data_IF_610999494145
#
_entry.id   IF_610999494145
#
_cell.length_a   1.000
_cell.length_b   1.000
_cell.length_c   1.000
_cell.angle_alpha   90.00
_cell.angle_beta   90.00
_cell.angle_gamma   90.00
#
_symmetry.space_group_name_H-M   'P 1'
#
loop_
_entity.id
_entity.type
_entity.pdbx_description
1 polymer ?
#
# COMPACT_ATOMS: atom_id res chain seq x y z
N UNK A 1 -25.63 -29.10 -10.93
CA UNK A 1 -24.91 -27.85 -11.35
C UNK A 1 -24.85 -26.58 -10.52
N UNK A 2 -23.65 -26.75 -9.70
CA UNK A 2 -23.50 -26.03 -8.81
C UNK A 2 -22.63 -24.07 -9.41
N UNK A 3 -23.86 -23.47 -9.45
CA UNK A 3 -23.60 -22.31 -9.24
C UNK A 3 -22.17 -21.70 -8.31
N UNK A 4 -20.87 -21.53 -8.78
CA UNK A 4 -19.96 -20.90 -8.06
C UNK A 4 -20.25 -19.34 -7.79
N UNK A 5 -20.48 -19.12 -6.87
CA UNK A 5 -20.32 -17.32 -6.89
C UNK A 5 -19.15 -17.02 -6.52
N UNK A 6 -18.63 -16.35 -7.57
CA UNK A 6 -17.38 -15.79 -7.43
C UNK A 6 -17.67 -14.38 -6.20
N UNK A 7 -17.06 -14.27 -5.67
CA UNK A 7 -17.29 -13.31 -4.73
C UNK A 7 -16.10 -12.60 -4.98
N UNK A 8 -15.82 -11.43 -5.91
CA UNK A 8 -14.84 -10.21 -6.16
C UNK A 8 -14.76 -9.30 -4.66
N UNK A 9 -13.81 -9.45 -3.99
CA UNK A 9 -13.45 -8.12 -2.98
C UNK A 9 -12.87 -7.47 -3.59
N UNK A 10 -13.24 -5.93 -3.99
CA UNK A 10 -12.50 -5.00 -3.96
C UNK A 10 -12.25 -4.36 -2.85
N UNK A 11 -11.02 -3.46 -2.74
CA UNK A 11 -10.81 -1.97 -1.89
C UNK A 11 -10.61 -1.15 -2.91
N UNK A 12 -11.41 0.16 -2.65
CA UNK A 12 -11.43 1.20 -3.93
C UNK A 12 -10.91 2.10 -2.54
N UNK A 13 -9.67 2.67 -2.46
CA UNK A 13 -9.16 3.87 -1.57
C UNK A 13 -8.72 5.15 -2.81
N UNK A 14 -9.90 5.64 -2.47
CA UNK A 14 -9.86 7.12 -2.99
C UNK A 14 -9.91 8.45 -2.02
N UNK A 15 -8.74 9.38 -1.82
CA UNK A 15 -8.67 10.25 -0.64
C UNK A 15 -8.05 11.17 -1.76
N UNK A 16 -9.08 12.81 -1.85
CA UNK A 16 -8.48 14.18 -2.00
C UNK A 16 -9.09 14.76 -0.96
N UNK A 17 -9.05 15.43 0.62
CA UNK A 17 -9.57 16.51 0.64
C UNK A 17 -8.37 16.96 1.17
N UNK A 18 -8.04 18.28 0.99
CA UNK A 18 -7.08 19.69 0.79
C UNK A 18 -7.66 19.94 2.66
N UNK A 19 -6.59 20.26 3.42
CA UNK A 19 -7.11 21.48 4.60
C UNK A 19 -5.51 21.62 4.54
N UNK A 20 -5.54 23.13 4.33
CA UNK A 20 -4.20 23.59 4.03
C UNK A 20 -4.00 24.13 5.49
N UNK A 21 -2.58 23.73 5.72
CA UNK A 21 -1.67 24.13 6.82
C UNK A 21 -0.30 24.56 6.20
N UNK A 22 -0.06 25.88 6.27
CA UNK A 22 0.84 26.25 5.55
C UNK A 22 2.15 26.18 6.00
N UNK A 23 3.23 25.41 5.25
CA UNK A 23 4.49 25.37 5.67
C UNK A 23 5.22 24.55 4.29
N UNK A 24 5.89 25.02 3.53
CA UNK A 24 6.97 24.17 2.74
C UNK A 24 7.05 22.88 3.01
N UNK A 25 5.98 21.98 3.14
CA UNK A 25 6.25 20.50 2.85
C UNK A 25 5.77 19.91 1.36
N UNK A 26 6.63 19.45 0.74
CA UNK A 26 6.49 18.46 0.05
C UNK A 26 4.93 17.34 -0.15
N UNK A 27 3.67 18.18 -0.41
CA UNK A 27 2.45 17.41 -0.54
C UNK A 27 2.88 16.67 -1.48
N UNK A 28 2.43 15.76 -1.45
CA UNK A 28 2.07 14.87 -2.33
C UNK A 28 1.00 14.17 -2.33
N UNK A 29 -0.59 13.73 -3.56
CA UNK A 29 -1.14 12.83 -3.40
C UNK A 29 -1.43 11.64 -3.98
N UNK A 30 -1.46 10.67 -3.13
CA UNK A 30 -1.77 9.17 -4.18
C UNK A 30 -3.16 8.51 -3.95
N UNK A 31 -3.26 8.03 -5.16
CA UNK A 31 -4.95 7.37 -5.35
C UNK A 31 -4.37 6.04 -5.48
N UNK A 32 -5.15 5.12 -4.73
CA UNK A 32 -4.58 3.42 -4.52
C UNK A 32 -5.69 2.56 -4.32
N UNK A 33 -5.81 2.29 -5.35
CA UNK A 33 -6.50 0.99 -5.82
C UNK A 33 -6.78 -0.26 -5.26
N UNK A 34 -7.18 -0.92 -4.31
CA UNK A 34 -6.71 -2.24 -3.77
C UNK A 34 -8.03 -3.26 -4.74
N UNK A 35 -7.04 -4.65 -4.90
CA UNK A 35 -8.26 -5.22 -5.60
C UNK A 35 -7.46 -7.01 -4.76
N UNK A 36 -9.02 -7.38 -3.77
CA UNK A 36 -8.12 -8.77 -3.29
C UNK A 36 -9.21 -9.47 -3.55
N UNK A 37 -9.12 -10.55 -4.19
CA UNK A 37 -9.39 -11.39 -4.98
C UNK A 37 -9.51 -13.14 -4.20
N UNK A 38 -10.60 -13.53 -3.16
CA UNK A 38 -10.34 -15.38 -3.18
C UNK A 38 -11.09 -15.97 -4.00
N UNK A 39 -10.10 -16.45 -4.30
CA UNK A 39 -9.89 -17.64 -5.41
C UNK A 39 -10.54 -19.27 -5.42
N UNK A 40 -9.99 -19.34 -4.15
CA UNK A 40 -10.87 -20.35 -3.73
C UNK A 40 -10.44 -20.75 -1.90
N UNK A 41 -10.94 -21.51 -0.86
CA UNK A 41 -10.00 -21.50 0.39
C UNK A 41 -8.35 -21.57 0.27
N UNK A 42 -7.44 -21.88 -0.48
CA UNK A 42 -6.38 -21.60 -0.40
C UNK A 42 -5.68 -20.81 -1.43
N UNK A 43 -6.52 -20.48 -1.96
CA UNK A 43 -5.77 -19.52 -2.93
C UNK A 43 -6.36 -18.02 -3.45
N UNK A 44 -5.51 -16.99 -3.11
CA UNK A 44 -6.15 -15.11 -3.12
C UNK A 44 -5.30 -15.22 -4.37
N UNK A 45 -5.91 -13.85 -5.11
CA UNK A 45 -5.35 -13.03 -6.14
C UNK A 45 -5.11 -11.40 -4.99
N UNK A 46 -4.25 -10.76 -5.20
CA UNK A 46 -3.95 -9.63 -4.52
C UNK A 46 -3.42 -8.34 -5.87
N UNK A 47 -3.74 -7.44 -5.84
CA UNK A 47 -3.23 -6.73 -6.82
C UNK A 47 -3.31 -5.00 -5.73
N UNK A 48 -2.86 -4.05 -6.92
CA UNK A 48 -2.53 -2.87 -6.09
C UNK A 48 -2.66 -2.37 -7.60
N UNK A 49 -2.77 -0.56 -7.97
CA UNK A 49 -2.63 0.45 -8.49
C UNK A 49 -2.54 1.64 -7.72
N UNK A 50 -1.58 2.08 -7.82
CA UNK A 50 -1.15 3.19 -7.19
C UNK A 50 -0.82 4.62 -8.28
N UNK A 51 -1.56 5.80 -8.20
CA UNK A 51 -1.19 6.90 -8.95
C UNK A 51 -1.09 7.74 -8.34
N UNK A 52 0.88 8.14 -8.21
CA UNK A 52 1.10 9.27 -7.42
C UNK A 52 0.94 10.66 -7.95
N UNK A 53 0.97 11.79 -7.17
CA UNK A 53 1.17 12.90 -8.24
C UNK A 53 2.21 13.68 -7.31
N UNK A 54 2.77 14.67 -8.19
CA UNK A 54 3.32 15.80 -7.39
C UNK A 54 2.63 16.82 -6.58
N UNK A 55 2.68 17.87 -6.22
CA UNK A 55 1.90 19.00 -5.24
C UNK A 55 0.58 19.67 -6.40
N UNK A 56 0.91 19.74 -7.35
CA UNK A 56 -0.02 20.39 -8.35
C UNK A 56 -1.46 19.41 -8.92
N UNK A 57 -1.61 18.03 -8.27
CA UNK A 57 -2.53 17.25 -8.42
C UNK A 57 -2.44 17.26 -9.86
N UNK A 58 -2.19 17.98 -10.64
CA UNK A 58 -2.13 17.57 -12.45
C UNK A 58 -1.34 16.84 -12.93
N UNK A 59 0.00 16.34 -12.16
CA UNK A 59 1.63 15.85 -12.85
C UNK A 59 1.84 14.37 -11.96
N UNK A 60 1.54 13.25 -13.02
CA UNK A 60 1.90 12.14 -12.52
C UNK A 60 3.73 12.25 -12.18
N UNK A 61 3.79 11.82 -10.64
CA UNK A 61 4.91 11.50 -10.23
C UNK A 61 5.72 10.23 -10.63
N UNK A 62 4.43 9.29 -9.91
CA UNK A 62 4.58 7.54 -10.35
C UNK A 62 3.46 6.96 -10.39
N UNK A 63 3.47 6.07 -11.38
CA UNK A 63 2.68 5.18 -11.94
C UNK A 63 2.79 4.01 -11.21
N UNK A 64 2.49 2.76 -10.10
CA UNK A 64 3.14 1.54 -9.68
C UNK A 64 1.45 0.58 -9.87
N UNK A 65 2.16 -0.71 -10.46
CA UNK A 65 0.79 -1.55 -10.94
C UNK A 65 1.77 -2.54 -10.42
N UNK A 66 0.74 -3.91 -9.26
CA UNK A 66 1.32 -5.27 -8.47
C UNK A 66 0.51 -5.42 -8.64
N UNK A 67 0.80 -7.04 -8.95
CA UNK A 67 -0.37 -8.50 -8.54
C UNK A 67 0.58 -9.53 -8.22
N UNK A 68 0.01 -10.29 -7.83
CA UNK A 68 0.72 -11.95 -6.80
C UNK A 68 -0.18 -12.50 -6.48
N UNK A 69 -0.21 -14.09 -6.07
CA UNK A 69 -0.84 -14.95 -5.83
C UNK A 69 -0.62 -15.31 -4.58
N UNK A 70 -1.49 -15.73 -3.86
CA UNK A 70 -0.78 -16.20 -2.06
C UNK A 70 -1.70 -16.75 -1.97
N UNK A 71 -1.29 -18.07 -0.84
CA UNK A 71 -1.65 -19.08 -0.74
C UNK A 71 -1.65 -18.91 0.71
N UNK A 72 -2.93 -19.57 1.56
CA UNK A 72 -3.70 -19.39 2.78
C UNK A 72 -3.09 -20.39 3.33
N UNK A 73 -1.79 -20.42 4.41
CA UNK A 73 -1.60 -21.27 5.19
C UNK A 73 -2.31 -21.92 6.18
N UNK A 74 -3.30 -20.60 6.96
CA UNK A 74 -4.00 -20.81 7.72
C UNK A 74 -5.17 -20.79 7.79
N UNK A 75 -6.15 -20.77 8.11
CA UNK A 75 -8.01 -20.19 7.69
C UNK A 75 -7.87 -18.70 7.94
N UNK A 76 -8.12 -17.94 7.31
CA UNK A 76 -7.51 -16.43 7.27
C UNK A 76 -6.82 -15.27 8.11
N UNK A 77 -5.37 -16.22 8.25
CA UNK A 77 -4.43 -15.58 9.71
C UNK A 77 -3.04 -15.17 8.64
N UNK A 78 -2.42 -16.64 7.80
CA UNK A 78 -1.44 -16.75 7.60
C UNK A 78 -1.54 -16.91 6.08
N UNK A 79 -0.72 -15.86 5.53
CA UNK A 79 -1.10 -15.77 3.91
C UNK A 79 1.05 -15.94 3.16
N UNK A 80 1.47 -16.40 2.13
CA UNK A 80 2.46 -16.31 1.46
C UNK A 80 2.26 -15.81 0.32
N UNK A 81 3.09 -15.06 -0.02
CA UNK A 81 2.23 -14.33 -1.47
C UNK A 81 3.45 -14.46 -2.36
N UNK A 82 3.64 -14.59 -4.01
CA UNK A 82 4.39 -14.22 -4.84
C UNK A 82 3.93 -13.32 -5.86
N UNK A 83 4.73 -12.63 -6.32
CA UNK A 83 3.84 -11.43 -7.20
C UNK A 83 5.25 -10.50 -7.84
N UNK A 84 4.81 -9.74 -8.69
CA UNK A 84 5.45 -8.87 -9.78
C UNK A 84 4.63 -7.43 -9.59
N UNK A 85 5.63 -6.63 -9.78
CA UNK A 85 5.34 -5.01 -9.95
C UNK A 85 6.24 -4.09 -11.01
N UNK A 86 5.40 -3.62 -11.73
CA UNK A 86 5.36 -2.51 -12.92
C UNK A 86 5.73 -1.35 -11.99
N UNK A 87 6.68 -0.41 -11.97
CA UNK A 87 6.89 0.79 -11.26
C UNK A 87 7.58 1.87 -12.84
N UNK A 88 6.65 2.97 -12.78
CA UNK A 88 7.23 3.97 -13.85
C UNK A 88 7.18 5.62 -13.10
N UNK A 89 8.10 6.37 -13.20
CA UNK A 89 8.40 7.14 -12.26
C UNK A 89 8.51 8.11 -13.44
N UNK A 90 8.02 9.45 -12.92
CA UNK A 90 8.83 10.37 -13.68
C UNK A 90 9.40 11.70 -12.85
N UNK A 91 10.63 12.22 -13.60
CA UNK A 91 11.21 12.86 -12.83
C UNK A 91 11.40 14.35 -13.45
N UNK A 92 11.07 15.33 -12.55
CA UNK A 92 11.78 16.73 -13.71
C UNK A 92 12.69 16.77 -14.52
N UNK A 93 13.29 17.47 -14.88
CA UNK A 93 14.96 17.46 -15.80
C UNK A 93 14.79 19.20 -15.56
N UNK A 94 16.33 19.60 -16.09
CA UNK A 94 16.32 21.00 -16.06
C UNK A 94 15.73 21.93 -17.36
N UNK A 95 15.26 21.37 -18.33
CA UNK A 95 14.71 21.95 -19.82
C UNK A 95 13.07 21.58 -19.63
N UNK A 96 12.66 21.58 -18.56
CA UNK A 96 10.96 21.83 -17.98
C UNK A 96 10.52 20.55 -18.68
N UNK A 97 11.23 19.04 -18.90
CA UNK A 97 11.05 18.56 -19.60
C UNK A 97 10.84 17.48 -18.22
N UNK A 98 10.60 15.62 -19.07
CA UNK A 98 10.94 14.47 -17.62
C UNK A 98 11.23 13.41 -18.66
N UNK A 99 12.16 13.08 -17.40
CA UNK A 99 12.66 11.79 -17.58
C UNK A 99 11.73 10.43 -17.55
N UNK A 100 11.98 9.57 -18.09
CA UNK A 100 10.70 8.49 -17.39
C UNK A 100 11.63 7.01 -16.91
N UNK A 101 11.73 6.84 -15.98
CA UNK A 101 12.31 5.50 -15.40
C UNK A 101 11.47 4.55 -15.24
N UNK A 102 11.67 3.14 -15.56
CA UNK A 102 11.14 2.22 -14.80
C UNK A 102 12.23 0.97 -14.16
N UNK A 103 11.07 0.50 -13.55
CA UNK A 103 11.55 -0.52 -12.78
C UNK A 103 10.57 -1.23 -12.32
N UNK A 104 10.74 -2.83 -12.66
CA UNK A 104 10.34 -3.98 -12.41
C UNK A 104 10.70 -4.61 -11.06
N UNK A 105 9.52 -5.39 -10.63
CA UNK A 105 10.07 -6.25 -9.25
C UNK A 105 9.50 -7.37 -8.97
N UNK A 106 10.30 -7.85 -8.77
CA UNK A 106 9.67 -9.67 -7.89
C UNK A 106 9.92 -8.98 -6.42
N UNK A 107 8.44 -9.75 -6.06
CA UNK A 107 8.67 -9.65 -4.24
C UNK A 107 8.20 -11.24 -3.93
N UNK A 108 8.30 -11.54 -2.67
CA UNK A 108 7.77 -12.04 -1.73
C UNK A 108 7.28 -11.61 -0.68
N UNK A 109 6.04 -12.36 -0.06
CA UNK A 109 5.02 -11.42 1.15
C UNK A 109 5.39 -12.71 1.86
N UNK A 110 5.43 -12.33 3.55
CA UNK A 110 4.50 -12.96 4.20
C UNK A 110 3.55 -12.30 4.79
N UNK A 111 2.15 -12.51 5.70
CA UNK A 111 0.88 -11.78 6.11
C UNK A 111 0.70 -12.62 7.07
N UNK A 112 0.72 -12.42 8.15
CA UNK A 112 -0.38 -12.40 9.66
C UNK A 112 -1.54 -11.41 10.15
N UNK A 113 -2.16 -12.20 10.58
CA UNK A 113 -3.35 -11.02 10.95
C UNK A 113 -3.55 -11.62 12.28
N UNK A 114 -3.89 -10.71 13.15
CA UNK A 114 -4.83 -11.73 14.73
C UNK A 114 -5.75 -10.15 15.20
N UNK A 115 -6.38 -10.48 16.36
CA UNK A 115 -7.58 -9.69 16.83
C UNK A 115 -7.20 -9.43 18.34
N UNK A 116 -6.28 -8.73 18.81
CA UNK A 116 -6.83 -8.21 20.48
C UNK A 116 -8.07 -7.05 20.96
N UNK A 117 -8.89 -7.99 21.22
CA UNK A 117 -10.29 -6.95 21.76
C UNK A 117 -10.79 -6.35 20.39
N UNK A 118 -11.40 -5.13 20.49
CA UNK A 118 -11.50 -4.33 19.22
C UNK A 118 -10.37 -4.02 18.15
N UNK A 119 -8.84 -4.71 18.02
CA UNK A 119 -8.08 -4.18 17.42
C UNK A 119 -7.73 -5.26 16.30
N UNK A 120 -7.62 -5.07 15.08
CA UNK A 120 -7.28 -5.89 14.16
C UNK A 120 -6.14 -5.36 13.70
N UNK A 121 -4.84 -6.57 14.02
CA UNK A 121 -3.67 -6.27 14.14
C UNK A 121 -3.37 -7.01 12.55
N UNK A 122 -2.36 -6.41 11.99
CA UNK A 122 -1.93 -7.25 10.62
C UNK A 122 -0.06 -7.06 10.61
N UNK A 123 0.42 -7.66 10.06
CA UNK A 123 1.63 -7.74 10.09
C UNK A 123 2.14 -8.30 8.48
N UNK A 124 2.78 -7.71 7.74
CA UNK A 124 3.71 -7.86 6.61
C UNK A 124 4.83 -8.02 6.41
N UNK A 125 5.77 -8.91 6.25
CA UNK A 125 6.85 -9.04 6.12
C UNK A 125 7.19 -9.26 4.09
N UNK A 126 7.62 -8.81 3.59
CA UNK A 126 8.40 -8.37 2.18
C UNK A 126 9.54 -8.67 1.71
N UNK A 127 10.03 -9.06 1.07
CA UNK A 127 11.36 -9.12 0.36
C UNK A 127 11.26 -9.01 -1.31
N UNK A 128 11.58 -7.26 -1.69
CA UNK A 128 11.52 -7.16 -3.51
C UNK A 128 13.06 -7.30 -3.37
N UNK A 129 13.26 -7.97 -4.79
CA UNK A 129 14.11 -8.05 -5.90
C UNK A 129 13.48 -7.00 -6.93
N UNK A 130 14.54 -5.60 -7.14
CA UNK A 130 14.30 -4.44 -7.56
C UNK A 130 15.04 -4.71 -9.05
N UNK A 131 14.81 -4.43 -10.18
CA UNK A 131 15.50 -4.28 -11.42
C UNK A 131 15.71 -3.10 -11.57
N UNK A 132 16.49 -2.22 -11.43
CA UNK A 132 16.54 -0.66 -12.05
C UNK A 132 17.40 -0.72 -13.56
N UNK A 133 17.13 0.27 -14.29
CA UNK A 133 17.91 0.34 -15.78
C UNK A 133 19.35 -0.09 -15.61
N UNK A 134 20.13 0.15 -14.21
CA UNK A 134 21.47 0.21 -14.24
C UNK A 134 21.79 -1.08 -13.07
N UNK A 135 21.33 -1.41 -11.92
CA UNK A 135 21.33 -2.32 -11.48
C UNK A 135 20.05 -2.99 -10.51
N UNK A 136 20.77 -4.01 -9.73
CA UNK A 136 19.90 -5.31 -9.05
C UNK A 136 19.92 -4.26 -7.79
N UNK A 137 18.79 -4.56 -7.14
CA UNK A 137 18.87 -3.99 -5.69
C UNK A 137 17.65 -4.70 -5.02
N UNK A 138 18.04 -5.77 -3.29
CA UNK A 138 17.55 -6.08 -3.12
C UNK A 138 16.45 -5.29 -1.32
N UNK A 139 15.74 -5.15 -1.26
CA UNK A 139 14.76 -4.68 0.02
C UNK A 139 13.29 -5.24 0.43
N UNK A 140 14.41 -5.08 2.18
CA UNK A 140 12.96 -6.21 2.82
C UNK A 140 12.72 -4.44 3.48
N UNK A 141 11.14 -5.19 3.52
CA UNK A 141 10.09 -4.43 4.48
C UNK A 141 9.81 -5.21 5.14
N UNK A 142 9.15 -3.84 6.56
CA UNK A 142 7.82 -4.52 7.48
C UNK A 142 6.93 -3.44 7.36
N UNK A 143 5.47 -3.90 7.45
CA UNK A 143 5.00 -3.49 8.21
C UNK A 143 4.11 -3.65 9.34
N UNK A 144 3.55 -2.85 10.49
CA UNK A 144 2.86 -3.06 11.57
C UNK A 144 1.11 -2.29 11.33
N UNK A 145 0.47 -3.19 10.72
CA UNK A 145 -0.71 -1.71 10.80
C UNK A 145 -2.15 -2.21 12.24
N UNK A 146 -2.33 -1.46 12.55
CA UNK A 146 -3.66 -1.78 13.71
C UNK A 146 -5.01 -1.10 13.29
N UNK A 147 -6.41 -1.67 13.04
CA UNK A 147 -7.51 -1.09 12.29
C UNK A 147 -8.70 -1.18 13.79
N UNK A 148 -8.96 -0.21 14.13
CA UNK A 148 -10.09 -0.37 14.89
C UNK A 148 -11.54 -0.04 14.50
N UNK A 149 -12.90 -0.39 14.26
CA UNK A 149 -13.64 -0.05 14.13
C UNK A 149 -14.55 0.91 15.07
N UNK A 150 -15.34 1.92 14.44
CA UNK A 150 -15.53 3.09 15.74
C UNK A 150 -17.21 2.79 16.26
N UNK A 151 -18.42 2.33 14.89
CA UNK A 151 -18.98 2.46 15.30
C UNK A 151 -19.92 1.43 15.58
N UNK A 152 -18.93 0.11 15.39
CA UNK A 152 -19.47 -1.61 15.34
C UNK A 152 -18.18 -2.02 16.42
N UNK A 153 -18.23 -3.71 16.86
CA UNK A 153 -17.21 -4.08 17.26
C UNK A 153 -16.40 -4.75 16.05
N UNK A 154 -17.36 -5.23 14.64
CA UNK A 154 -16.13 -5.37 13.78
C UNK A 154 -16.37 -4.28 12.79
N UNK A 155 -15.03 -5.36 11.43
CA UNK A 155 -15.54 -4.33 10.39
C UNK A 155 -16.16 -5.02 9.77
N UNK A 156 -17.57 -4.66 9.41
CA UNK A 156 -18.92 -5.11 9.21
C UNK A 156 -19.46 -4.00 8.00
N UNK A 157 -20.70 -3.85 7.33
CA UNK A 157 -21.30 -3.22 6.01
C UNK A 157 -21.75 -1.44 7.32
N UNK A 158 -21.65 -0.65 6.92
CA UNK A 158 -21.72 0.64 7.59
C UNK A 158 -21.25 0.75 8.73
N UNK A 159 -19.71 0.39 8.45
CA UNK A 159 -18.70 0.39 9.75
C UNK A 159 -17.36 1.83 9.74
N UNK A 160 -17.52 2.80 9.97
CA UNK A 160 -16.50 3.48 10.21
C UNK A 160 -15.28 2.92 11.58
N UNK A 161 -13.96 2.82 10.76
CA UNK A 161 -12.70 2.74 11.09
C UNK A 161 -11.83 3.37 11.56
N UNK A 162 -10.53 3.90 12.30
CA UNK A 162 -9.76 3.96 12.01
C UNK A 162 -8.58 2.93 11.70
N UNK A 163 -7.53 3.25 10.60
CA UNK A 163 -6.27 2.32 10.95
C UNK A 163 -4.81 3.55 11.18
N UNK A 164 -4.25 3.27 11.42
CA UNK A 164 -2.91 3.71 12.06
C UNK A 164 -1.85 2.35 11.16
N UNK A 165 -1.24 2.64 10.62
CA UNK A 165 0.59 1.51 10.12
C UNK A 165 1.49 2.41 10.38
N UNK A 166 2.49 1.58 10.89
CA UNK A 166 4.80 1.90 10.70
C UNK A 166 5.15 0.53 9.14
N UNK A 167 5.67 1.35 8.69
CA UNK A 167 6.45 0.78 7.54
C UNK A 167 7.45 1.15 7.47
N UNK A 168 8.58 -0.20 7.93
CA UNK A 168 10.36 0.50 7.57
C UNK A 168 10.44 -0.25 6.72
N UNK A 169 11.13 0.25 5.81
CA UNK A 169 11.97 -0.03 4.53
C UNK A 169 13.44 -0.14 5.13
N UNK A 170 14.41 -1.08 4.36
CA UNK A 170 15.89 -1.54 4.49
C UNK A 170 15.96 -2.29 3.41
N UNK A 171 17.31 -1.64 2.99
CA UNK A 171 18.14 -2.09 1.13
C UNK A 171 19.45 -2.97 1.89
N UNK A 172 19.35 -3.57 1.35
CA UNK A 172 20.54 -4.79 1.28
C UNK A 172 21.73 -3.59 0.21
N UNK A 173 22.08 -3.02 0.43
CA UNK A 173 23.53 -2.04 0.14
C UNK A 173 24.33 -1.48 0.88
N UNK A 174 25.72 -1.41 0.96
CA UNK A 174 26.43 -1.15 1.76
C UNK A 174 26.09 -0.05 2.04
N UNK A 175 26.63 0.71 2.84
CA UNK A 175 26.41 1.99 3.99
C UNK A 175 25.08 2.58 4.08
N UNK A 176 24.34 1.63 3.27
CA UNK A 176 22.58 2.53 2.92
C UNK A 176 21.67 1.78 3.55
N UNK A 177 21.72 0.82 4.35
CA UNK A 177 20.57 -0.21 5.03
C UNK A 177 18.94 0.35 5.47
N UNK A 178 19.42 1.49 6.06
CA UNK A 178 18.21 2.16 5.97
C UNK A 178 17.44 2.87 4.42
N UNK A 179 16.36 2.65 4.25
CA UNK A 179 15.94 3.61 2.95
C UNK A 179 14.96 4.44 3.41
N UNK A 180 13.33 3.89 4.18
CA UNK A 180 13.01 5.10 4.46
C UNK A 180 11.52 4.45 5.82
N UNK A 181 11.22 5.40 6.66
CA UNK A 181 9.82 4.78 6.97
C UNK A 181 8.77 5.19 6.84
N UNK A 182 7.56 4.89 6.72
CA UNK A 182 6.23 5.61 6.59
C UNK A 182 5.35 5.35 7.85
N UNK A 183 4.88 6.27 8.45
CA UNK A 183 3.38 6.44 9.13
C UNK A 183 2.82 6.63 8.99
N UNK A 184 1.57 5.81 9.22
CA UNK A 184 0.38 6.09 8.31
C UNK A 184 -0.89 6.47 9.29
N UNK A 185 -2.15 7.44 8.93
CA UNK A 185 -3.39 7.45 9.36
C UNK A 185 -4.25 7.89 8.76
N UNK A 186 -5.40 6.83 8.55
CA UNK A 186 -6.46 6.93 7.98
C UNK A 186 -7.74 6.49 8.43
N UNK A 187 -8.93 7.11 7.59
CA UNK A 187 -10.24 7.14 8.18
C UNK A 187 -10.55 5.89 7.22
N UNK A 188 -11.47 5.26 7.56
CA UNK A 188 -12.14 4.47 6.39
C UNK A 188 -13.30 4.06 6.72
N UNK A 189 -14.34 3.45 5.84
CA UNK A 189 -15.66 3.09 5.76
C UNK A 189 -16.12 2.07 4.94
N UNK A 190 -16.80 0.82 5.63
CA UNK A 190 -17.22 -0.03 5.02
C UNK A 190 -18.08 0.07 4.31
N UNK A 191 -18.57 0.19 3.27
CA UNK A 191 -19.80 -0.02 2.56
C UNK A 191 -20.64 -1.33 2.22
N UNK A 192 -19.78 -2.27 1.68
CA UNK A 192 -19.68 -3.33 1.77
C UNK A 192 -19.19 -4.30 1.69
N UNK A 193 -19.32 -5.77 1.70
CA UNK A 193 -18.51 -6.56 2.65
C UNK A 193 -17.48 -6.96 1.18
N UNK A 194 -17.41 -6.61 0.30
CA UNK A 194 -16.67 -6.51 -1.05
C UNK A 194 -16.50 -4.90 -1.55
N UNK A 195 -16.64 -3.82 -0.72
CA UNK A 195 -16.06 -2.68 -1.15
C UNK A 195 -15.62 -1.21 0.28
N UNK A 196 -14.71 -1.08 0.23
CA UNK A 196 -14.46 0.22 1.46
C UNK A 196 -13.96 1.25 0.79
N UNK A 197 -13.75 2.31 1.53
CA UNK A 197 -13.13 3.75 1.26
C UNK A 197 -12.22 3.98 2.42
N UNK A 198 -10.60 4.42 2.09
CA UNK A 198 -10.18 5.42 3.17
C UNK A 198 -9.57 6.64 2.33
N UNK A 199 -9.60 7.18 3.40
CA UNK A 199 -8.78 8.66 2.66
C UNK A 199 -8.06 8.81 4.51
N UNK A 200 -6.48 9.50 4.45
CA UNK A 200 -5.88 8.87 5.25
C UNK A 200 -4.44 10.66 4.57
N UNK A 201 -3.81 10.53 6.20
CA UNK A 201 -2.48 11.10 5.83
C UNK A 201 -1.09 9.88 6.14
N UNK A 202 0.19 10.20 5.47
CA UNK A 202 1.31 9.62 5.51
C UNK A 202 2.38 10.58 5.71
N UNK A 203 2.86 10.48 6.39
CA UNK A 203 4.64 11.26 6.54
C UNK A 203 5.37 9.83 6.19
N UNK A 204 6.29 10.12 5.65
CA UNK A 204 7.38 9.03 4.97
C UNK A 204 9.05 9.84 5.15
N UNK A 205 9.61 9.50 5.56
CA UNK A 205 10.85 10.07 6.61
C UNK A 205 12.08 8.91 5.95
N UNK A 206 13.31 10.07 5.17
CA UNK A 206 14.13 9.20 4.62
C UNK A 206 15.85 10.11 5.44
N UNK A 207 16.95 9.42 5.01
CA UNK A 207 17.69 10.40 6.18
C UNK A 207 17.99 11.61 6.30
N UNK A 208 17.81 12.02 5.03
CA UNK A 208 17.98 13.69 4.67
C UNK A 208 16.19 14.40 4.80
N UNK A 209 15.50 13.39 4.71
CA UNK A 209 14.09 14.60 3.90
C UNK A 209 12.88 14.22 4.63
N UNK A 210 11.67 14.75 4.65
CA UNK A 210 10.66 14.13 5.00
C UNK A 210 9.40 14.93 4.36
N UNK A 211 8.95 13.72 3.88
CA UNK A 211 7.95 14.13 3.11
C UNK A 211 6.44 13.66 3.04
N UNK A 212 4.92 14.47 3.31
CA UNK A 212 3.80 14.83 3.65
C UNK A 212 3.22 14.36 2.27
N UNK A 213 1.93 13.53 2.86
CA UNK A 213 1.25 12.47 1.51
C UNK A 213 0.09 12.39 2.21
N UNK A 214 -1.10 13.10 1.10
CA UNK A 214 -2.55 12.30 1.44
C UNK A 214 -2.62 10.79 0.71
N UNK A 215 -3.21 10.17 0.85
CA UNK A 215 -4.13 8.67 0.68
C UNK A 215 -5.40 9.11 0.69
#
# INVERSE_FOLDING_TARGET
MLLMRKYLVAAIVVGSLQVGLAQESDFRTWGILNINQKIDKDWSFQSDIQYRMYEDLDQLQQLLIRGGIGYNLTENNNTILAGYAYVQNRVPTLDDDYSHNHEHRLYQQFNTKHAISRFNLAHRFRVEERFLQNETQFRFRYQLSATVPLNNTKLINNTWYLKAYDELFLQAVKDKTFDRNRLGLSLGYVISPTFSFEAGYMLQSQKTSHTNQLM
#
